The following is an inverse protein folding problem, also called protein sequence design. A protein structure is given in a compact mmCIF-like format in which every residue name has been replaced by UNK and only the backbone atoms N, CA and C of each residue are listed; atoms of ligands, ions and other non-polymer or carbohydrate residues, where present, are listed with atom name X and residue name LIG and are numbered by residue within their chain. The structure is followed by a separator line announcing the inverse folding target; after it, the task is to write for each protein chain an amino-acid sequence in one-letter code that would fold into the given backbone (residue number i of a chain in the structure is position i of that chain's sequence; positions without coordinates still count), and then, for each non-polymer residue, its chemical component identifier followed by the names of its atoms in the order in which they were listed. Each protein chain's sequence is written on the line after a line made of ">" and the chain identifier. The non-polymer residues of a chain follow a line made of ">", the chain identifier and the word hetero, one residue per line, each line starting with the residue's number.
data_IF_119145969050
#
_entry.id   IF_119145969050
#
_cell.length_a   1.000
_cell.length_b   1.000
_cell.length_c   1.000
_cell.angle_alpha   90.00
_cell.angle_beta   90.00
_cell.angle_gamma   90.00
#
_symmetry.space_group_name_H-M   'P 1'
#
loop_
_entity.id
_entity.type
_entity.pdbx_description
1 polymer ?
#
# COMPACT_ATOMS: atom_id res chain seq x y z
N UNK A 1 -19.87 9.24 23.93
CA UNK A 1 -19.42 10.25 23.00
C UNK A 1 -19.75 10.27 21.67
N UNK A 2 -20.29 11.61 21.07
CA UNK A 2 -20.43 11.62 19.80
C UNK A 2 -20.06 12.67 18.81
N UNK A 3 -19.43 12.47 17.80
CA UNK A 3 -19.31 13.50 16.60
C UNK A 3 -19.88 14.20 15.97
N UNK A 4 -19.46 15.14 15.65
CA UNK A 4 -20.35 16.34 14.95
C UNK A 4 -20.08 16.00 13.48
N UNK A 5 -20.76 16.78 12.75
CA UNK A 5 -21.24 16.21 11.14
C UNK A 5 -20.28 17.39 10.30
N UNK A 6 -20.37 16.23 8.93
CA UNK A 6 -19.36 17.74 8.15
C UNK A 6 -20.31 18.96 7.76
N UNK A 7 -19.79 19.83 7.78
CA UNK A 7 -20.14 21.12 7.04
C UNK A 7 -19.57 21.24 5.76
N UNK A 8 -19.94 21.86 4.49
CA UNK A 8 -18.79 22.35 3.64
C UNK A 8 -17.41 20.96 3.19
N UNK A 9 -16.42 21.61 3.41
CA UNK A 9 -15.51 21.04 2.82
C UNK A 9 -14.35 20.95 3.82
N UNK A 10 -15.17 20.24 5.32
CA UNK A 10 -13.58 20.02 6.23
C UNK A 10 -13.37 18.76 6.21
N UNK A 11 -13.82 17.91 5.01
CA UNK A 11 -13.05 16.72 5.11
C UNK A 11 -11.78 16.77 4.99
N UNK A 12 -11.19 18.09 3.58
CA UNK A 12 -9.95 18.71 3.20
C UNK A 12 -8.87 19.08 4.28
N UNK A 13 -9.16 19.15 5.56
CA UNK A 13 -8.52 19.25 6.30
C UNK A 13 -7.48 17.68 6.91
N UNK A 14 -8.27 16.88 6.47
CA UNK A 14 -7.73 15.47 6.69
C UNK A 14 -6.49 15.09 6.35
N UNK A 15 -5.16 14.07 6.91
CA UNK A 15 -4.82 13.58 5.32
C UNK A 15 -5.25 12.05 5.64
N UNK A 16 -4.60 11.61 4.46
CA UNK A 16 -5.11 9.84 3.96
C UNK A 16 -4.11 9.14 3.56
N UNK A 17 -4.16 7.87 4.39
CA UNK A 17 -3.37 7.14 3.23
C UNK A 17 -4.36 6.61 1.90
N UNK A 18 -3.45 6.19 0.80
CA UNK A 18 -4.60 6.23 -0.18
C UNK A 18 -4.31 4.72 -0.98
N UNK A 19 -5.00 4.02 -1.00
CA UNK A 19 -5.38 2.32 -1.31
C UNK A 19 -5.62 2.76 -3.22
N UNK A 20 -5.26 2.18 -3.55
CA UNK A 20 -5.57 2.47 -5.29
C UNK A 20 -6.92 1.13 -5.45
N UNK A 21 -8.01 1.77 -6.06
CA UNK A 21 -9.07 1.23 -6.22
C UNK A 21 -9.24 -0.13 -7.10
N UNK A 22 -8.02 0.14 -8.08
CA UNK A 22 -8.01 -1.48 -8.79
C UNK A 22 -7.51 -2.38 -7.99
N UNK A 23 -6.69 -2.27 -6.75
CA UNK A 23 -7.31 -3.83 -5.66
C UNK A 23 -7.94 -4.25 -5.50
N UNK A 24 -9.19 -3.23 -5.79
CA UNK A 24 -10.71 -3.92 -5.35
C UNK A 24 -11.50 -4.04 -6.50
N UNK A 25 -10.91 -3.53 -7.76
CA UNK A 25 -11.96 -3.90 -8.41
C UNK A 25 -11.09 -4.73 -9.96
N UNK A 26 -10.32 -5.28 -9.39
CA UNK A 26 -9.30 -5.97 -11.15
C UNK A 26 -9.16 -7.75 -10.28
N UNK A 27 -9.64 -8.39 -10.80
CA UNK A 27 -10.16 -9.98 -10.41
C UNK A 27 -8.49 -10.36 -10.07
N UNK A 28 -7.60 -9.99 -10.20
CA UNK A 28 -5.92 -10.50 -9.81
C UNK A 28 -5.78 -10.29 -8.52
N UNK A 29 -6.38 -9.39 -8.08
CA UNK A 29 -6.36 -9.14 -6.10
C UNK A 29 -7.17 -9.51 -5.60
N UNK A 30 -8.37 -10.16 -6.08
CA UNK A 30 -9.93 -10.62 -5.89
C UNK A 30 -9.40 -11.52 -4.16
N UNK A 31 -8.47 -12.30 -3.96
CA UNK A 31 -7.97 -13.48 -3.21
C UNK A 31 -7.00 -12.73 -1.36
N UNK A 32 -6.91 -11.11 -2.10
CA UNK A 32 -5.78 -10.48 -0.98
C UNK A 32 -7.23 -9.70 0.06
N UNK A 33 -6.39 -9.99 1.14
CA UNK A 33 -7.61 -9.39 2.18
C UNK A 33 -7.78 -7.72 2.18
N UNK A 34 -8.86 -7.41 2.39
CA UNK A 34 -8.67 -6.19 2.91
C UNK A 34 -7.75 -5.16 3.61
N UNK A 35 -7.52 -5.88 4.56
CA UNK A 35 -6.18 -5.59 5.30
C UNK A 35 -4.88 -5.29 5.18
N UNK A 36 -4.90 -6.09 4.13
CA UNK A 36 -3.68 -6.54 3.19
C UNK A 36 -3.04 -5.41 1.91
N UNK A 37 -4.94 -4.91 1.79
CA UNK A 37 -5.14 -4.03 1.14
C UNK A 37 -4.94 -2.56 1.62
N UNK A 38 -4.94 -2.47 2.56
CA UNK A 38 -4.97 -1.46 3.26
C UNK A 38 -3.49 -1.30 3.81
N UNK A 39 -2.54 -2.00 4.30
CA UNK A 39 -1.04 -2.28 4.37
C UNK A 39 -0.16 -1.66 3.07
N UNK A 40 -0.83 -2.26 1.77
CA UNK A 40 -0.24 -1.30 1.01
C UNK A 40 0.01 -0.53 0.54
N UNK A 41 -1.39 0.48 1.10
CA UNK A 41 -2.10 1.79 1.26
C UNK A 41 -0.41 2.53 1.95
N UNK A 42 -0.44 1.97 3.14
CA UNK A 42 0.47 2.53 4.53
C UNK A 42 2.10 2.10 3.57
N UNK A 43 1.98 1.25 3.02
CA UNK A 43 3.83 1.00 2.29
C UNK A 43 3.70 2.09 1.26
N UNK A 44 2.98 2.50 0.42
CA UNK A 44 3.01 3.52 -0.91
C UNK A 44 3.15 4.83 -0.05
N UNK A 45 2.79 5.36 0.72
CA UNK A 45 2.73 6.39 1.77
C UNK A 45 4.06 6.32 2.25
N UNK A 46 5.15 5.37 2.61
CA UNK A 46 5.99 5.51 3.28
C UNK A 46 7.47 5.33 2.29
N UNK A 47 6.60 4.90 0.90
CA UNK A 47 7.72 5.43 -0.09
C UNK A 47 7.57 5.99 -0.76
N UNK A 48 6.61 6.90 -0.57
CA UNK A 48 6.51 8.72 -0.88
C UNK A 48 7.70 9.04 -0.31
N UNK A 49 7.44 8.85 0.73
CA UNK A 49 8.85 9.67 1.89
C UNK A 49 10.32 9.10 1.54
N UNK A 50 10.14 7.90 1.16
CA UNK A 50 11.69 7.35 0.88
C UNK A 50 12.49 7.70 -0.33
N UNK A 51 11.31 7.91 -1.10
CA UNK A 51 11.92 8.87 -2.54
C UNK A 51 12.19 10.07 -2.54
N UNK A 52 11.72 11.02 -1.46
CA UNK A 52 11.82 11.95 -1.19
C UNK A 52 13.04 12.10 -0.56
N UNK A 53 13.50 11.39 0.52
CA UNK A 53 14.75 11.33 1.30
C UNK A 53 16.07 10.42 0.23
N UNK A 54 16.11 10.01 -0.84
CA UNK A 54 16.98 9.84 -1.62
C UNK A 54 17.44 8.42 -1.38
N UNK A 55 16.52 7.52 -0.67
CA UNK A 55 16.71 5.94 -0.77
C UNK A 55 16.28 5.49 -1.70
N UNK A 56 17.66 5.14 -2.37
CA UNK A 56 17.11 4.79 -3.94
C UNK A 56 18.38 4.11 -4.03
N UNK A 57 18.24 2.81 -4.24
CA UNK A 57 19.46 1.65 -4.21
C UNK A 57 19.70 1.47 -5.92
N UNK A 58 21.22 1.28 -5.90
CA UNK A 58 22.38 1.18 -7.16
C UNK A 58 21.32 0.94 -8.64
N UNK A 59 20.73 0.45 -8.49
CA UNK A 59 19.43 0.50 -9.86
C UNK A 59 18.56 1.27 -10.09
N UNK A 60 18.27 2.24 -9.05
CA UNK A 60 17.33 3.16 -9.14
C UNK A 60 15.85 2.86 -8.24
N UNK A 61 15.87 1.58 -7.87
CA UNK A 61 15.12 1.71 -6.77
C UNK A 61 14.29 2.17 -5.61
N UNK A 62 13.20 2.43 -5.34
CA UNK A 62 13.00 3.04 -4.14
C UNK A 62 12.97 1.49 -2.82
N UNK A 63 13.31 1.79 -2.22
CA UNK A 63 12.91 0.99 -1.13
C UNK A 63 12.89 1.97 0.57
N UNK A 64 12.14 0.70 1.08
CA UNK A 64 11.34 1.47 2.52
C UNK A 64 11.90 0.37 3.73
N UNK A 65 12.59 1.25 5.17
CA UNK A 65 12.61 0.34 5.63
C UNK A 65 11.52 -0.04 6.60
N UNK A 66 10.97 -1.48 6.98
CA UNK A 66 9.48 -1.12 7.58
C UNK A 66 9.50 -2.91 7.95
N UNK A 67 9.94 -2.78 9.27
CA UNK A 67 9.25 -3.72 10.70
C UNK A 67 8.45 -4.46 10.69
N UNK A 68 8.27 -5.52 11.36
CA UNK A 68 7.06 -6.10 11.75
C UNK A 68 6.49 -5.53 12.93
N UNK A 69 7.04 -4.60 13.77
CA UNK A 69 6.79 -3.61 14.98
C UNK A 69 6.00 -2.88 14.65
N UNK A 70 6.87 -2.31 13.48
CA UNK A 70 5.98 -0.87 12.36
C UNK A 70 4.73 -0.93 12.01
N UNK A 71 4.60 -2.61 11.20
CA UNK A 71 3.20 -3.10 11.03
C UNK A 71 1.93 -3.02 11.72
N UNK A 72 2.73 -3.85 13.41
CA UNK A 72 1.48 -4.13 14.45
C UNK A 72 0.88 -2.65 14.35
N UNK A 73 1.69 -1.60 14.91
CA UNK A 73 1.69 0.04 15.54
C UNK A 73 0.60 0.80 13.77
N UNK A 74 0.83 0.34 12.95
CA UNK A 74 0.29 1.02 11.76
C UNK A 74 -1.13 0.63 11.53
N UNK A 75 -1.24 -0.73 11.57
CA UNK A 75 -2.64 -1.28 11.81
C UNK A 75 -3.26 -1.33 13.04
N UNK A 76 -2.48 -1.55 14.06
CA UNK A 76 -2.81 -1.47 15.38
C UNK A 76 -3.31 -3.25 15.57
N UNK A 77 -3.06 -3.89 15.18
CA UNK A 77 -3.01 -5.50 14.78
C UNK A 77 -1.64 -6.35 16.16
N UNK A 78 -2.38 -7.49 15.90
CA UNK A 78 -1.16 -8.15 17.01
C UNK A 78 -0.38 -9.00 15.88
N UNK A 79 0.87 -9.26 15.97
CA UNK A 79 2.38 -9.88 15.23
C UNK A 79 1.88 -10.70 14.67
N UNK A 80 1.61 -11.56 14.37
CA UNK A 80 1.10 -12.62 13.70
C UNK A 80 0.49 -12.05 12.44
N UNK A 81 -0.93 -11.39 13.06
CA UNK A 81 -1.12 -10.37 12.02
C UNK A 81 -0.73 -9.60 10.77
N UNK A 82 0.17 -9.18 11.93
CA UNK A 82 1.27 -8.61 10.77
C UNK A 82 2.00 -9.01 9.72
N UNK A 83 2.55 -10.03 10.72
CA UNK A 83 3.62 -11.26 9.54
C UNK A 83 2.55 -11.67 8.63
N UNK A 84 1.66 -12.22 8.72
CA UNK A 84 0.75 -12.73 7.73
C UNK A 84 0.42 -11.58 6.50
N UNK A 85 0.15 -10.81 7.12
CA UNK A 85 -0.53 -9.29 6.27
C UNK A 85 0.67 -9.65 4.85
N UNK A 86 2.21 -8.91 6.06
CA UNK A 86 3.00 -8.84 5.19
C UNK A 86 3.52 -10.35 4.04
N UNK A 87 3.45 -10.91 4.70
CA UNK A 87 3.43 -12.38 3.55
C UNK A 87 2.59 -12.60 2.36
N UNK A 88 1.49 -12.42 2.66
CA UNK A 88 0.50 -12.28 1.84
C UNK A 88 0.62 -10.73 0.67
N UNK A 89 1.47 -10.46 0.60
CA UNK A 89 1.43 -8.88 -0.40
C UNK A 89 2.81 -9.53 -0.81
N UNK A 90 3.80 -10.12 0.15
CA UNK A 90 4.30 -10.60 -0.30
C UNK A 90 4.63 -11.85 -1.73
N UNK A 91 3.83 -12.65 -1.08
CA UNK A 91 3.96 -14.38 -1.97
C UNK A 91 2.67 -14.49 -2.64
N UNK A 92 1.46 -13.85 -2.12
CA UNK A 92 -0.21 -14.01 -2.81
C UNK A 92 -0.19 -13.05 -4.04
N UNK A 93 0.49 -12.14 -3.49
CA UNK A 93 -0.18 -10.55 -4.22
C UNK A 93 1.04 -10.20 -5.04
N UNK A 94 2.14 -10.41 -4.71
CA UNK A 94 3.58 -10.59 -5.64
C UNK A 94 3.64 -8.53 -5.92
N UNK A 95 2.55 -7.85 -4.67
CA UNK A 95 3.13 -6.55 -4.83
C UNK A 95 4.10 -6.19 -3.86
N UNK A 96 5.28 -6.86 -3.05
CA UNK A 96 6.45 -6.59 -2.36
C UNK A 96 7.36 -7.14 -2.71
N UNK A 97 8.63 -6.77 -2.48
CA UNK A 97 9.38 -8.01 -2.80
C UNK A 97 10.36 -7.20 -1.03
N UNK A 98 10.64 -8.36 -0.15
CA UNK A 98 11.44 -8.20 1.59
C UNK A 98 12.69 -8.49 0.66
N UNK A 99 13.97 -7.87 1.04
CA UNK A 99 15.34 -8.43 0.96
C UNK A 99 16.25 -7.62 2.20
N UNK A 100 16.95 -9.34 2.58
CA UNK A 100 17.36 -9.77 3.61
C UNK A 100 18.90 -8.45 3.70
N UNK A 101 19.03 -7.81 4.64
CA UNK A 101 20.28 -7.36 4.77
C UNK A 101 21.84 -7.91 5.13
N UNK A 102 21.12 -9.06 6.28
CA UNK A 102 21.94 -9.43 6.80
C UNK A 102 21.31 -9.62 8.46
N UNK A 103 22.45 -10.19 9.40
CA UNK A 103 21.96 -10.38 10.95
C UNK A 103 21.84 -9.23 11.19
N UNK A 104 20.65 -9.42 12.22
CA UNK A 104 20.91 -7.56 12.95
C UNK A 104 20.15 -6.36 12.17
N UNK A 105 19.73 -6.68 10.96
CA UNK A 105 19.43 -5.26 10.14
C UNK A 105 18.23 -5.92 10.37
N UNK A 106 17.39 -4.53 9.90
CA UNK A 106 15.93 -4.81 9.26
C UNK A 106 16.11 -5.33 7.85
N UNK A 107 15.01 -6.07 7.38
CA UNK A 107 14.68 -6.13 5.66
C UNK A 107 14.14 -4.68 5.05
N UNK A 108 14.90 -4.97 3.97
CA UNK A 108 14.30 -3.89 3.11
C UNK A 108 13.19 -4.07 2.39
N UNK A 109 12.38 -3.98 1.92
CA UNK A 109 11.10 -3.56 1.44
C UNK A 109 11.04 -2.70 -0.04
N UNK A 110 10.67 -3.40 -1.23
CA UNK A 110 10.47 -3.08 -2.47
C UNK A 110 9.31 -2.92 -2.70
N UNK A 111 8.44 -1.60 -3.00
CA UNK A 111 6.96 -2.05 -2.86
C UNK A 111 6.89 -1.68 -4.51
N UNK A 112 5.91 -2.76 -5.01
CA UNK A 112 6.12 -3.05 -6.75
C UNK A 112 5.19 -2.33 -7.37
N UNK A 113 5.47 -1.74 -8.60
CA UNK A 113 4.46 -1.17 -9.35
C UNK A 113 3.76 -2.17 -10.03
N UNK A 114 2.48 -2.27 -10.15
CA UNK A 114 1.78 -2.81 -10.71
C UNK A 114 1.14 -2.72 -11.94
N UNK A 115 1.83 -1.35 -12.53
CA UNK A 115 1.35 -0.56 -13.74
C UNK A 115 1.68 -2.00 -14.94
N UNK A 116 2.79 -2.04 -14.97
CA UNK A 116 2.83 -3.17 -15.93
C UNK A 116 2.21 -3.89 -15.85
N UNK A 117 1.47 -4.89 -15.25
CA UNK A 117 0.75 -5.98 -14.78
C UNK A 117 -0.70 -5.92 -15.12
N UNK A 118 -1.35 -4.88 -15.06
CA UNK A 118 -2.39 -4.62 -15.22
C UNK A 118 -2.73 -3.91 -16.81
N UNK A 119 -4.23 -3.46 -17.26
CA UNK A 119 -4.30 -3.17 -18.37
C UNK A 119 -4.38 -1.52 -18.38
N UNK A 120 -3.15 -0.52 -18.84
CA UNK A 120 -3.18 0.55 -19.02
C UNK A 120 -4.52 1.35 -18.75
N UNK A 121 -5.27 0.92 -19.56
CA UNK A 121 -6.72 1.79 -19.81
C UNK A 121 -7.03 1.64 -18.25
N UNK A 122 -7.05 1.02 -17.61
CA UNK A 122 -7.71 0.83 -16.20
C UNK A 122 -7.16 2.01 -15.58
N UNK A 123 -5.89 2.79 -15.65
CA UNK A 123 -5.36 3.76 -15.00
C UNK A 123 -5.62 4.65 -15.67
N UNK A 124 -5.73 4.87 -17.16
CA UNK A 124 -5.88 6.03 -17.20
C UNK A 124 -7.35 6.57 -17.86
N UNK A 125 -8.14 5.73 -17.59
CA UNK A 125 -9.54 5.86 -17.09
C UNK A 125 -10.06 5.99 -16.28
N UNK A 126 -9.15 6.46 -14.86
CA UNK A 126 -9.77 6.56 -13.61
C UNK A 126 -10.76 7.24 -13.34
N UNK A 127 -10.62 8.50 -13.87
CA UNK A 127 -11.66 9.44 -13.39
C UNK A 127 -12.91 9.02 -14.18
N UNK A 128 -12.81 8.44 -15.52
CA UNK A 128 -14.08 7.96 -16.24
C UNK A 128 -14.47 6.93 -16.14
N UNK A 129 -13.38 5.84 -15.50
CA UNK A 129 -13.80 4.70 -14.92
C UNK A 129 -15.20 4.78 -14.01
N UNK A 130 -14.93 5.19 -13.15
CA UNK A 130 -15.41 5.44 -11.58
C UNK A 130 -17.13 5.66 -12.22
N UNK A 131 -17.25 6.35 -13.25
CA UNK A 131 -19.07 6.81 -13.95
C UNK A 131 -19.24 5.25 -14.31
N UNK A 132 -18.25 4.55 -15.00
CA UNK A 132 -18.80 3.36 -15.74
C UNK A 132 -18.75 1.86 -15.00
N UNK A 133 -17.91 2.45 -14.03
CA UNK A 133 -18.26 0.58 -12.89
C UNK A 133 -19.41 1.31 -11.80
N UNK A 134 -19.94 2.15 -11.55
CA UNK A 134 -20.80 2.47 -11.03
C UNK A 134 -22.27 2.43 -11.46
N UNK A 135 -21.94 2.24 -12.81
CA UNK A 135 -23.37 2.40 -13.23
C UNK A 135 -24.09 0.67 -13.83
#
# INVERSE_FOLDING_TARGET
>A
MSFDYFYGQQSDLFTFYRVPKVLFTNERFWNISADAKMLYGILLDRMSLSAKNGWIDKNGRVYIIFTIDEAKMALNCAEQKAIKLLSELEKKAGLIERKRQGLGKPNLIYVKNFISAVDSQLLNCESTAEIKFFT
#
